data_IF_100063624620
#
_entry.id   IF_100063624620
#
_cell.length_a   1.000
_cell.length_b   1.000
_cell.length_c   1.000
_cell.angle_alpha   90.00
_cell.angle_beta   90.00
_cell.angle_gamma   90.00
#
_symmetry.space_group_name_H-M   'P 1'
#
loop_
_entity.id
_entity.type
_entity.pdbx_description
1 polymer ?
#
# COMPACT_ATOMS: atom_id res chain seq x y z
N UNK A 1 20.39 -20.84 20.59
CA UNK A 1 19.27 -21.88 19.45
C UNK A 1 19.66 -21.85 18.16
N UNK A 2 19.72 -23.10 17.89
CA UNK A 2 20.27 -23.30 16.09
C UNK A 2 19.03 -23.59 15.62
N UNK A 3 19.08 -23.21 14.37
CA UNK A 3 17.71 -23.49 13.15
C UNK A 3 18.20 -23.69 12.14
N UNK A 4 17.40 -24.28 11.17
CA UNK A 4 18.19 -24.37 9.53
C UNK A 4 17.99 -23.25 8.63
N UNK A 5 16.53 -22.53 8.79
CA UNK A 5 16.86 -21.35 8.19
C UNK A 5 16.45 -19.82 8.67
N UNK A 6 16.74 -19.07 8.27
CA UNK A 6 16.70 -17.69 8.69
C UNK A 6 16.27 -16.90 7.65
N UNK A 7 14.94 -16.33 8.17
CA UNK A 7 14.60 -14.91 7.02
C UNK A 7 14.65 -13.73 7.50
N UNK A 8 14.41 -12.73 6.55
CA UNK A 8 15.14 -11.27 7.29
C UNK A 8 13.54 -10.88 6.73
N UNK A 9 12.94 -9.92 8.02
CA UNK A 9 11.56 -9.14 7.57
C UNK A 9 10.64 -9.60 8.12
N UNK A 10 9.96 -9.15 8.42
CA UNK A 10 8.03 -8.72 8.79
C UNK A 10 7.48 -8.88 7.92
N UNK A 11 7.47 -8.26 6.72
CA UNK A 11 6.42 -7.54 5.73
C UNK A 11 5.39 -8.95 5.41
N UNK A 12 4.29 -8.45 5.42
CA UNK A 12 2.98 -9.06 4.89
C UNK A 12 3.47 -10.33 4.05
N UNK A 13 4.23 -10.19 2.50
CA UNK A 13 4.59 -10.77 2.27
C UNK A 13 5.35 -11.55 2.28
N UNK A 14 6.60 -11.17 3.38
CA UNK A 14 7.43 -12.37 3.52
C UNK A 14 6.36 -13.53 4.65
N UNK A 15 5.81 -12.95 5.52
CA UNK A 15 4.93 -13.94 6.33
C UNK A 15 4.29 -14.90 5.72
N UNK A 16 3.18 -14.46 4.58
CA UNK A 16 2.61 -14.97 3.82
C UNK A 16 2.81 -16.03 3.08
N UNK A 17 4.28 -16.39 2.60
CA UNK A 17 5.28 -16.95 1.96
C UNK A 17 5.62 -18.69 3.16
N UNK A 18 6.01 -17.82 4.39
CA UNK A 18 6.37 -18.51 5.30
C UNK A 18 4.96 -19.53 5.66
N UNK A 19 3.72 -19.39 5.12
CA UNK A 19 2.34 -20.55 4.94
C UNK A 19 3.08 -21.17 4.06
N UNK A 20 3.28 -20.96 3.25
CA UNK A 20 3.50 -22.32 2.24
C UNK A 20 4.83 -22.95 2.41
N UNK A 21 5.54 -22.68 3.30
CA UNK A 21 6.87 -23.14 3.60
C UNK A 21 6.33 -24.99 4.59
N UNK A 22 6.53 -25.83 5.05
CA UNK A 22 6.57 -27.18 5.44
C UNK A 22 8.23 -27.08 6.24
N UNK A 23 8.46 -26.42 6.78
CA UNK A 23 9.74 -26.35 7.41
C UNK A 23 9.58 -26.25 8.96
N UNK A 24 10.09 -27.22 9.51
CA UNK A 24 10.11 -26.98 11.01
C UNK A 24 11.51 -26.02 11.44
N UNK A 25 12.13 -25.64 12.65
CA UNK A 25 13.40 -25.08 12.18
C UNK A 25 13.49 -23.36 12.02
N UNK A 26 12.48 -22.55 11.53
CA UNK A 26 12.59 -21.16 10.86
C UNK A 26 12.61 -20.53 11.98
N UNK A 27 13.49 -19.73 12.02
CA UNK A 27 13.92 -18.13 12.68
C UNK A 27 13.65 -16.20 11.52
N UNK A 28 13.05 -15.58 11.94
CA UNK A 28 12.12 -14.52 11.46
C UNK A 28 13.09 -13.59 11.94
N UNK A 29 14.04 -12.79 11.66
CA UNK A 29 14.51 -11.76 12.81
C UNK A 29 14.14 -10.58 11.69
N UNK A 30 14.36 -9.23 12.48
CA UNK A 30 13.52 -7.64 11.81
C UNK A 30 14.64 -6.86 12.83
N UNK A 31 15.00 -6.04 12.18
CA UNK A 31 16.19 -4.67 12.86
C UNK A 31 15.09 -3.70 13.09
N UNK A 32 13.62 -3.80 13.27
CA UNK A 32 12.79 -3.07 13.00
C UNK A 32 12.07 -3.37 14.62
N UNK A 33 11.55 -2.33 15.44
CA UNK A 33 10.29 -1.83 16.14
C UNK A 33 8.98 -2.89 16.29
N UNK A 34 8.73 -2.66 15.01
CA UNK A 34 7.36 -3.44 15.01
C UNK A 34 7.80 -4.21 13.75
N UNK A 35 6.54 -5.22 13.82
CA UNK A 35 6.14 -6.27 12.60
C UNK A 35 6.12 -4.93 11.61
N UNK A 36 6.12 -5.93 9.92
CA UNK A 36 5.80 -4.65 9.09
C UNK A 36 6.66 -4.21 8.47
N UNK A 37 5.76 -3.18 7.23
CA UNK A 37 6.63 -2.01 6.97
C UNK A 37 5.91 -0.94 7.84
N UNK A 38 5.44 -0.85 9.26
CA UNK A 38 5.29 0.66 9.37
C UNK A 38 6.28 0.94 10.33
N UNK A 39 6.44 2.23 10.52
CA UNK A 39 7.15 2.72 11.30
C UNK A 39 6.72 3.85 11.84
N UNK A 40 7.10 4.48 13.02
CA UNK A 40 7.10 5.81 13.36
C UNK A 40 7.97 6.98 12.38
N UNK A 41 7.40 8.02 12.02
CA UNK A 41 8.16 9.32 11.26
C UNK A 41 9.60 9.30 12.30
N UNK A 42 10.39 9.00 13.25
CA UNK A 42 11.14 9.11 13.92
C UNK A 42 11.99 7.96 13.14
N UNK A 43 11.30 7.19 13.04
CA UNK A 43 12.25 5.62 13.11
C UNK A 43 12.65 5.45 11.28
N UNK A 44 11.90 6.31 10.34
CA UNK A 44 11.56 5.74 9.33
C UNK A 44 13.08 6.07 8.45
N UNK A 45 14.05 6.93 9.01
CA UNK A 45 15.51 7.16 8.79
C UNK A 45 15.91 5.70 9.31
N UNK A 46 15.84 4.67 10.35
CA UNK A 46 16.26 3.53 10.45
C UNK A 46 16.22 2.58 9.74
N UNK A 47 14.67 2.66 9.12
CA UNK A 47 14.28 1.95 8.35
C UNK A 47 14.90 0.87 7.69
N UNK A 48 14.69 -0.25 7.41
CA UNK A 48 15.79 -0.94 5.93
C UNK A 48 14.94 -0.73 4.85
N UNK A 49 13.83 -0.53 4.99
CA UNK A 49 12.78 -0.44 3.83
C UNK A 49 12.96 1.27 3.08
N UNK A 50 13.38 1.93 3.70
CA UNK A 50 13.77 3.20 3.60
C UNK A 50 14.97 3.58 3.21
N UNK A 51 14.99 4.58 2.00
CA UNK A 51 16.05 4.96 1.37
C UNK A 51 16.19 6.80 1.21
N UNK A 52 17.12 7.61 1.18
CA UNK A 52 17.39 8.64 0.62
C UNK A 52 16.11 9.23 1.77
N UNK A 53 15.96 9.10 3.23
CA UNK A 53 15.09 10.00 3.52
C UNK A 53 15.10 11.45 3.75
N UNK A 54 14.40 12.44 3.69
CA UNK A 54 14.20 13.89 3.45
C UNK A 54 13.15 13.90 4.45
N UNK A 55 13.17 14.77 5.91
CA UNK A 55 12.43 15.27 6.62
C UNK A 55 12.34 17.16 6.76
N UNK A 56 11.22 17.28 5.95
CA UNK A 56 11.50 18.42 5.60
C UNK A 56 10.21 19.27 6.76
N UNK A 57 9.27 18.65 7.60
CA UNK A 57 8.48 19.19 8.52
C UNK A 57 8.13 18.07 9.71
N UNK A 58 8.47 18.03 10.76
CA UNK A 58 7.97 17.41 11.83
C UNK A 58 7.27 17.97 13.10
N UNK A 59 5.91 18.13 13.30
CA UNK A 59 5.14 18.71 14.41
C UNK A 59 5.20 17.71 15.35
N UNK A 60 4.46 16.63 14.76
CA UNK A 60 3.58 15.65 15.54
C UNK A 60 4.26 14.44 15.46
N UNK A 61 4.99 14.18 15.99
CA UNK A 61 5.33 12.53 15.94
C UNK A 61 4.35 11.38 16.08
N UNK A 62 2.91 10.88 16.84
CA UNK A 62 2.26 10.53 17.28
C UNK A 62 1.25 9.76 15.74
N UNK A 63 1.83 9.31 14.48
CA UNK A 63 1.21 8.83 13.65
C UNK A 63 2.24 7.71 13.18
N UNK A 64 1.66 6.76 12.37
CA UNK A 64 2.50 5.04 11.90
C UNK A 64 2.43 5.39 10.30
N UNK A 65 3.39 5.60 10.30
CA UNK A 65 3.64 5.73 8.63
C UNK A 65 4.01 4.36 7.80
N UNK A 66 3.45 3.83 6.71
CA UNK A 66 4.11 3.02 5.91
C UNK A 66 5.24 2.69 5.32
N UNK A 67 6.20 2.49 5.33
CA UNK A 67 7.13 2.84 3.99
C UNK A 67 6.55 1.97 2.12
N UNK A 68 5.39 0.85 2.80
CA UNK A 68 4.65 0.82 1.29
C UNK A 68 3.10 0.66 1.59
N UNK A 69 2.90 1.91 1.53
CA UNK A 69 1.45 1.93 1.64
C UNK A 69 0.79 1.53 1.32
N UNK A 70 -0.52 0.97 1.35
CA UNK A 70 -1.32 -0.14 0.74
C UNK A 70 -2.86 0.24 0.78
N UNK A 71 -3.55 -0.36 -0.32
CA UNK A 71 -4.96 -0.33 0.17
C UNK A 71 -5.14 -1.88 -0.32
N UNK A 72 -5.81 -2.46 0.33
CA UNK A 72 -6.55 -3.99 -0.18
C UNK A 72 -8.14 -3.25 -1.04
N UNK A 73 -7.87 -4.25 -2.09
CA UNK A 73 -8.99 -4.82 -2.91
C UNK A 73 -10.12 -5.54 -2.28
N UNK A 74 -11.31 -5.42 -1.82
CA UNK A 74 -12.25 -6.03 -1.16
C UNK A 74 -12.46 -8.06 -1.05
N UNK A 75 -12.52 -7.79 -3.00
CA UNK A 75 -12.33 -8.76 -3.90
C UNK A 75 -11.15 -9.62 -4.42
N UNK A 76 -9.33 -8.64 -3.85
CA UNK A 76 -8.62 -9.00 -4.37
C UNK A 76 -7.99 -10.35 -3.41
N UNK A 77 -6.82 -11.15 -3.91
CA UNK A 77 -6.01 -12.29 -3.62
C UNK A 77 -6.01 -12.51 -2.19
N UNK A 78 -5.17 -11.02 -1.82
CA UNK A 78 -5.17 -10.99 -0.23
C UNK A 78 -5.94 -11.04 0.71
N UNK A 79 -6.86 -10.48 0.43
CA UNK A 79 -8.28 -10.29 1.59
C UNK A 79 -8.60 -11.81 1.73
N UNK A 80 -8.91 -12.64 0.39
CA UNK A 80 -9.25 -13.99 0.33
C UNK A 80 -8.27 -14.78 1.19
N UNK A 81 -6.62 -14.42 0.96
CA UNK A 81 -5.91 -14.70 1.57
C UNK A 81 -5.59 -14.65 3.03
N UNK A 82 -6.26 -14.16 3.32
CA UNK A 82 -6.17 -13.63 5.03
C UNK A 82 -7.55 -14.51 5.66
N UNK A 83 -8.56 -14.25 4.66
CA UNK A 83 -10.14 -15.09 5.25
C UNK A 83 -9.74 -16.59 5.29
N UNK A 84 -8.85 -17.32 4.29
CA UNK A 84 -8.36 -18.83 4.59
C UNK A 84 -7.49 -19.03 5.45
N UNK A 85 -6.75 -18.29 6.28
CA UNK A 85 -5.89 -18.24 7.04
C UNK A 85 -6.58 -17.80 8.65
N UNK A 86 -8.24 -17.70 8.49
CA UNK A 86 -8.87 -17.19 9.48
C UNK A 86 -8.45 -15.83 10.56
N UNK A 87 -7.95 -14.93 9.60
CA UNK A 87 -7.39 -13.76 9.84
C UNK A 87 -7.96 -12.42 10.27
N UNK A 88 -9.39 -12.85 9.04
CA UNK A 88 -10.59 -11.42 9.21
C UNK A 88 -10.93 -11.32 10.61
N UNK A 89 -11.20 -12.52 11.34
CA UNK A 89 -11.88 -12.31 12.84
C UNK A 89 -11.31 -11.66 13.59
N UNK A 90 -9.89 -11.38 13.40
CA UNK A 90 -9.29 -10.03 14.24
C UNK A 90 -8.35 -9.30 13.97
N UNK A 91 -8.97 -8.68 12.75
CA UNK A 91 -8.26 -7.37 11.99
C UNK A 91 -9.28 -6.64 11.15
N UNK A 92 -9.75 -5.74 11.98
CA UNK A 92 -11.22 -4.95 11.67
C UNK A 92 -9.94 -3.76 10.28
N UNK A 93 -11.19 -3.45 9.27
CA UNK A 93 -10.32 -3.08 8.13
C UNK A 93 -11.94 -1.63 8.14
N UNK A 94 -11.31 -0.13 7.49
CA UNK A 94 -12.35 0.55 7.11
C UNK A 94 -12.52 0.11 6.15
N UNK A 95 -13.93 0.44 5.15
CA UNK A 95 -13.94 0.58 3.91
C UNK A 95 -13.93 2.16 3.42
N UNK A 96 -13.48 2.25 1.92
CA UNK A 96 -12.78 3.28 0.97
C UNK A 96 -13.55 3.01 -0.24
N UNK A 97 -14.73 4.23 -0.32
CA UNK A 97 -15.66 4.35 -0.90
C UNK A 97 -15.17 5.25 -2.52
N UNK A 98 -14.04 6.15 -2.31
CA UNK A 98 -13.87 7.10 -3.16
C UNK A 98 -12.88 6.62 -3.81
N UNK A 99 -13.05 6.68 -5.12
CA UNK A 99 -11.14 6.37 -6.24
C UNK A 99 -11.92 7.21 -7.01
N UNK A 100 -10.94 8.55 -6.71
CA UNK A 100 -10.50 10.13 -7.59
C UNK A 100 -9.43 10.08 -8.44
N UNK A 101 -9.85 10.71 -10.14
CA UNK A 101 -9.22 10.57 -10.84
C UNK A 101 -8.60 12.02 -10.91
N UNK A 102 -7.32 12.58 -10.76
CA UNK A 102 -7.25 14.59 -10.51
C UNK A 102 -6.52 14.37 -12.09
N UNK A 103 -7.13 15.18 -12.73
CA UNK A 103 -6.61 16.22 -14.13
C UNK A 103 -5.22 17.54 -13.64
N UNK A 104 -4.34 17.82 -14.99
CA UNK A 104 -3.40 18.46 -14.57
C UNK A 104 -3.69 20.08 -14.46
N UNK A 105 -5.11 20.10 -14.78
CA UNK A 105 -5.56 21.41 -13.89
C UNK A 105 -6.53 21.45 -12.46
N UNK A 106 -6.30 20.17 -11.76
CA UNK A 106 -6.90 19.76 -10.49
C UNK A 106 -8.48 19.59 -10.11
N UNK A 107 -9.14 19.12 -11.90
CA UNK A 107 -10.46 18.86 -11.98
C UNK A 107 -10.48 17.18 -11.29
N UNK A 108 -11.52 16.98 -10.51
CA UNK A 108 -11.69 16.05 -9.67
C UNK A 108 -13.01 15.20 -9.82
N UNK A 109 -12.87 13.83 -10.46
CA UNK A 109 -13.12 12.91 -11.30
C UNK A 109 -13.34 11.94 -10.01
N UNK A 110 -14.62 11.36 -10.00
CA UNK A 110 -15.14 10.23 -9.71
C UNK A 110 -15.14 9.07 -10.39
N UNK A 111 -14.58 8.06 -10.12
CA UNK A 111 -15.10 6.54 -10.43
C UNK A 111 -15.51 6.09 -10.54
N UNK A 112 -16.63 5.47 -11.27
CA UNK A 112 -17.79 5.15 -10.51
C UNK A 112 -17.47 3.53 -9.91
N UNK A 113 -18.18 3.21 -9.21
CA UNK A 113 -18.06 1.92 -8.63
C UNK A 113 -19.73 0.86 -8.26
N UNK A 114 -20.21 1.98 -8.21
CA UNK A 114 -21.82 2.02 -8.12
C UNK A 114 -22.89 2.41 -9.44
N UNK A 115 -24.13 1.77 -9.60
CA UNK A 115 -24.78 2.53 -10.69
C UNK A 115 -25.08 3.65 -10.72
N UNK A 116 -25.94 4.32 -9.73
CA UNK A 116 -26.02 5.41 -8.95
C UNK A 116 -24.94 6.50 -9.41
N UNK A 117 -23.36 6.02 -9.67
CA UNK A 117 -22.54 6.85 -9.63
C UNK A 117 -22.08 7.28 -11.10
N UNK A 118 -22.25 6.22 -12.10
CA UNK A 118 -22.57 6.14 -13.53
C UNK A 118 -23.43 7.42 -14.12
N UNK A 119 -24.94 7.36 -13.34
CA UNK A 119 -25.89 8.40 -13.85
C UNK A 119 -25.44 9.50 -13.34
N UNK A 120 -24.67 9.48 -12.15
CA UNK A 120 -24.48 10.85 -11.61
C UNK A 120 -22.90 11.66 -11.98
N UNK A 121 -22.32 10.76 -13.08
CA UNK A 121 -20.39 11.39 -13.29
C UNK A 121 -21.28 12.08 -14.18
N UNK A 122 -20.56 13.30 -13.87
CA UNK A 122 -20.24 14.64 -14.71
C UNK A 122 -19.31 14.38 -16.29
N UNK A 123 -18.35 13.71 -16.11
CA UNK A 123 -17.28 13.35 -17.06
C UNK A 123 -18.02 12.23 -18.48
N UNK A 124 -18.77 11.75 -18.29
CA UNK A 124 -19.45 10.73 -19.07
C UNK A 124 -20.71 11.64 -19.58
N UNK A 125 -21.13 11.64 -21.01
CA UNK A 125 -22.31 11.70 -21.86
C UNK A 125 -23.04 10.63 -21.59
N UNK A 126 -24.60 10.97 -21.95
CA UNK A 126 -25.47 10.05 -22.27
C UNK A 126 -25.46 8.59 -22.34
N UNK A 127 -24.76 8.56 -23.37
CA UNK A 127 -24.68 7.46 -24.54
C UNK A 127 -23.61 6.83 -23.57
N UNK A 128 -22.10 7.65 -23.07
CA UNK A 128 -21.31 6.86 -22.52
C UNK A 128 -21.36 5.76 -21.04
N UNK A 129 -22.18 6.76 -20.66
CA UNK A 129 -23.15 6.40 -19.42
C UNK A 129 -23.91 4.78 -19.33
N UNK A 130 -24.90 4.39 -20.69
CA UNK A 130 -25.00 3.39 -21.35
C UNK A 130 -23.91 2.34 -21.50
N UNK A 131 -23.03 2.74 -22.14
CA UNK A 131 -22.00 1.60 -22.68
C UNK A 131 -21.49 1.47 -21.23
N UNK A 132 -21.27 2.37 -20.48
CA UNK A 132 -20.29 2.07 -19.45
C UNK A 132 -21.28 1.32 -18.39
N UNK A 133 -22.48 1.49 -18.24
CA UNK A 133 -23.66 0.57 -17.10
C UNK A 133 -23.55 -1.23 -18.25
N UNK A 134 -23.79 -1.17 -19.38
CA UNK A 134 -24.01 -2.27 -20.09
C UNK A 134 -22.05 -3.09 -19.89
N UNK A 135 -21.05 -2.28 -19.78
CA UNK A 135 -20.14 -3.00 -19.84
C UNK A 135 -19.73 -3.26 -17.84
N UNK A 136 -20.37 -2.86 -17.28
CA UNK A 136 -19.79 -3.02 -15.69
C UNK A 136 -20.64 -4.32 -15.16
N UNK A 137 -21.80 -4.55 -16.14
CA UNK A 137 -22.47 -5.89 -15.81
C UNK A 137 -21.98 -6.61 -17.19
N UNK A 138 -21.14 -6.75 -17.49
CA UNK A 138 -20.70 -8.05 -18.68
C UNK A 138 -21.12 -8.44 -19.90
N UNK A 139 -22.50 -7.07 -19.95
CA UNK A 139 -23.15 -7.43 -21.15
C UNK A 139 -22.65 -6.63 -22.29
N UNK A 140 -21.64 -6.19 -22.34
CA UNK A 140 -20.34 -5.11 -23.36
C UNK A 140 -19.31 -5.92 -23.47
N UNK A 141 -18.22 -6.20 -24.44
CA UNK A 141 -17.31 -6.57 -24.61
C UNK A 141 -16.22 -4.97 -24.09
N UNK A 142 -14.98 -4.65 -23.86
CA UNK A 142 -14.21 -3.89 -23.49
C UNK A 142 -13.50 -2.68 -24.82
N UNK A 143 -13.80 -3.85 -25.71
CA UNK A 143 -13.39 -3.27 -27.07
C UNK A 143 -14.86 -2.48 -27.35
N UNK A 144 -15.60 -2.63 -27.50
CA UNK A 144 -16.84 -1.87 -27.72
C UNK A 144 -17.25 -1.17 -26.83
N UNK A 145 -16.84 -1.29 -25.36
CA UNK A 145 -16.94 -0.22 -24.38
C UNK A 145 -16.24 0.95 -24.76
N UNK A 146 -14.71 0.61 -25.47
CA UNK A 146 -13.69 1.63 -26.05
C UNK A 146 -14.41 2.22 -26.98
N UNK A 147 -14.94 1.25 -28.05
CA UNK A 147 -15.30 1.94 -29.26
C UNK A 147 -16.69 3.09 -28.98
N UNK A 148 -17.45 2.85 -28.05
CA UNK A 148 -18.49 3.82 -27.51
C UNK A 148 -18.36 5.29 -26.61
N UNK A 149 -16.87 5.26 -26.63
CA UNK A 149 -16.05 6.05 -25.37
C UNK A 149 -15.57 7.03 -26.10
N UNK A 150 -15.95 8.76 -25.63
CA UNK A 150 -14.81 9.37 -26.23
C UNK A 150 -13.42 9.25 -25.90
N UNK A 151 -12.31 10.25 -26.52
CA UNK A 151 -11.31 10.23 -26.17
C UNK A 151 -10.83 10.77 -24.65
N UNK A 152 -11.37 11.45 -23.96
CA UNK A 152 -11.31 12.22 -22.75
C UNK A 152 -11.66 11.29 -21.69
N UNK A 153 -12.97 10.35 -21.87
CA UNK A 153 -13.35 9.76 -21.19
C UNK A 153 -12.86 8.36 -20.94
N UNK A 154 -11.90 8.08 -22.03
CA UNK A 154 -11.09 6.25 -21.92
C UNK A 154 -10.11 7.12 -21.43
N UNK A 155 -9.34 8.37 -21.55
CA UNK A 155 -8.10 8.71 -20.58
C UNK A 155 -8.46 8.87 -19.08
N UNK A 156 -9.50 9.48 -19.06
CA UNK A 156 -10.01 9.69 -17.16
C UNK A 156 -9.86 8.04 -17.16
N UNK A 157 -10.80 7.26 -17.74
CA UNK A 157 -11.07 5.81 -16.91
C UNK A 157 -9.61 4.95 -17.22
N UNK A 158 -8.49 5.26 -18.24
CA UNK A 158 -7.76 4.46 -18.21
C UNK A 158 -6.29 4.85 -17.38
N UNK A 159 -6.57 6.50 -17.20
CA UNK A 159 -5.40 7.03 -15.85
C UNK A 159 -5.78 6.43 -14.46
N UNK A 160 -7.07 6.98 -13.93
CA UNK A 160 -7.94 6.27 -12.95
C UNK A 160 -7.10 5.09 -12.49
N UNK A 161 -7.54 3.78 -13.68
CA UNK A 161 -7.34 2.60 -13.08
C UNK A 161 -5.95 2.53 -13.66
N UNK A 162 -5.12 2.95 -13.40
CA UNK A 162 -3.74 2.88 -13.99
C UNK A 162 -3.03 2.06 -15.03
N UNK A 163 -4.20 1.89 -16.34
CA UNK A 163 -3.95 0.71 -16.66
C UNK A 163 -2.60 0.70 -17.37
N UNK A 164 -1.50 -0.32 -17.09
CA UNK A 164 -0.06 -0.36 -18.32
C UNK A 164 -0.74 -1.48 -18.87
N UNK A 165 -1.67 -2.58 -18.70
CA UNK A 165 -1.98 -4.07 -19.65
C UNK A 165 -3.65 -3.93 -18.70
N UNK A 166 -4.11 -4.48 -20.13
CA UNK A 166 -5.87 -4.65 -20.11
C UNK A 166 -6.05 -5.82 -18.92
N UNK A 167 -5.32 -6.83 -19.40
CA UNK A 167 -5.69 -8.30 -18.43
C UNK A 167 -5.61 -7.97 -16.82
N UNK A 168 -4.83 -7.01 -16.41
CA UNK A 168 -5.07 -6.64 -14.98
C UNK A 168 -5.62 -5.89 -14.25
N UNK A 169 -5.97 -5.06 -14.79
CA UNK A 169 -6.47 -3.82 -14.36
C UNK A 169 -7.98 -4.16 -14.28
N UNK A 170 -8.42 -3.52 -15.54
CA UNK A 170 -9.95 -4.14 -16.01
C UNK A 170 -10.40 -5.26 -15.01
N UNK A 171 -10.47 -6.41 -15.27
CA UNK A 171 -11.01 -7.31 -14.44
C UNK A 171 -10.78 -6.92 -13.13
N UNK A 172 -10.07 -6.49 -12.29
CA UNK A 172 -9.38 -6.44 -10.62
C UNK A 172 -10.68 -4.95 -10.34
N UNK A 173 -11.10 -4.26 -11.51
CA UNK A 173 -12.08 -3.17 -11.15
C UNK A 173 -13.72 -3.95 -11.46
N UNK A 174 -13.91 -4.45 -12.50
CA UNK A 174 -15.02 -5.29 -12.71
C UNK A 174 -15.67 -5.90 -11.05
N UNK A 175 -14.60 -6.77 -10.84
CA UNK A 175 -14.71 -7.52 -9.68
C UNK A 175 -15.02 -6.82 -8.39
N UNK A 176 -14.54 -5.66 -8.05
CA UNK A 176 -14.82 -5.13 -7.26
C UNK A 176 -16.63 -3.86 -7.45
N UNK A 177 -17.00 -3.87 -8.85
CA UNK A 177 -18.34 -3.25 -8.89
C UNK A 177 -19.66 -3.62 -8.27
N UNK A 178 -19.83 -2.89 -7.36
CA UNK A 178 -21.17 -3.19 -6.69
C UNK A 178 -20.34 -3.04 -5.23
N UNK A 179 -19.18 -2.98 -4.88
CA UNK A 179 -19.29 -3.55 -3.34
C UNK A 179 -17.86 -1.97 -3.14
N UNK A 180 -17.49 -1.44 -1.97
CA UNK A 180 -16.21 -0.84 -1.61
C UNK A 180 -15.21 -1.21 -2.14
N UNK A 181 -14.82 0.03 -2.89
CA UNK A 181 -13.47 -0.56 -3.94
C UNK A 181 -12.38 -0.96 -3.07
N UNK A 182 -11.81 -0.35 -1.84
CA UNK A 182 -10.77 -0.37 -1.49
C UNK A 182 -10.88 -0.70 0.42
N UNK A 183 -10.81 -1.55 0.89
CA UNK A 183 -10.12 -1.27 2.38
C UNK A 183 -8.66 -0.95 2.90
N UNK A 184 -8.34 -0.10 4.12
CA UNK A 184 -7.41 -0.45 5.08
C UNK A 184 -7.67 -0.59 6.43
N UNK A 185 -6.74 -1.25 6.64
CA UNK A 185 -6.47 -1.97 8.56
C UNK A 185 -6.97 -0.99 9.12
N UNK A 186 -7.58 -1.01 10.49
CA UNK A 186 -7.32 -0.44 11.47
C UNK A 186 -6.03 -0.72 11.93
N UNK A 187 -5.28 0.52 12.71
CA UNK A 187 -3.98 0.54 12.67
C UNK A 187 -2.85 0.40 11.85
N UNK A 188 -3.24 0.42 10.63
CA UNK A 188 -2.59 0.29 9.79
C UNK A 188 -1.99 -1.22 9.34
N UNK A 189 -1.00 -1.36 8.38
CA UNK A 189 -0.70 -2.64 7.44
C UNK A 189 -0.05 -3.92 8.88
N UNK A 190 0.74 -2.72 9.92
CA UNK A 190 1.49 -3.38 11.06
C UNK A 190 0.19 -4.55 11.36
N UNK A 191 -0.95 -4.66 11.91
CA UNK A 191 -1.68 -5.44 12.37
C UNK A 191 -1.66 -6.64 11.70
N UNK A 192 -1.85 -6.41 10.07
CA UNK A 192 -1.84 -7.67 9.74
C UNK A 192 -0.39 -8.83 9.90
N UNK A 193 0.46 -7.90 10.02
CA UNK A 193 1.78 -8.56 9.95
C UNK A 193 2.01 -9.49 11.62
N UNK A 194 1.24 -8.21 12.67
CA UNK A 194 1.39 -8.87 13.99
C UNK A 194 0.38 -10.07 13.98
N UNK A 195 -0.57 -10.51 13.02
CA UNK A 195 -1.64 -11.25 13.26
C UNK A 195 -1.01 -12.31 12.70
N UNK A 196 -0.45 -12.31 11.42
CA UNK A 196 0.50 -13.12 10.62
C UNK A 196 1.81 -14.08 11.84
N UNK A 197 2.36 -12.77 12.47
CA UNK A 197 3.34 -13.22 13.13
C UNK A 197 2.73 -14.47 14.33
N UNK A 198 2.18 -14.00 14.57
CA UNK A 198 1.24 -14.78 15.64
C UNK A 198 0.95 -15.88 15.17
N UNK A 199 0.44 -16.46 14.40
CA UNK A 199 -0.26 -17.66 13.57
C UNK A 199 1.07 -18.51 13.54
N UNK A 200 2.07 -17.38 12.60
CA UNK A 200 3.18 -18.45 12.42
C UNK A 200 4.07 -18.98 13.57
N UNK A 201 3.99 -18.33 14.74
CA UNK A 201 4.31 -18.93 16.24
C UNK A 201 3.39 -19.93 15.98
N UNK A 202 2.33 -20.03 16.41
CA UNK A 202 1.62 -21.30 16.75
C UNK A 202 1.75 -22.64 15.85
N UNK A 203 2.73 -22.29 14.41
CA UNK A 203 3.56 -23.20 13.64
C UNK A 203 5.21 -23.64 13.98
N UNK A 204 5.88 -22.83 14.88
CA UNK A 204 6.54 -23.08 15.53
C UNK A 204 7.62 -22.19 14.73
N UNK A 205 7.29 -21.39 13.92
CA UNK A 205 8.36 -20.13 13.62
C UNK A 205 8.85 -19.33 14.93
N UNK A 206 9.96 -19.23 14.97
CA UNK A 206 10.54 -17.72 16.18
C UNK A 206 10.86 -17.32 15.18
N UNK A 207 10.07 -15.89 16.11
CA UNK A 207 10.54 -14.26 15.61
C UNK A 207 12.08 -13.85 16.80
N UNK A 208 12.18 -13.07 15.82
CA UNK A 208 13.51 -12.05 16.97
C UNK A 208 13.60 -10.96 16.03
N UNK A 209 12.42 -9.89 16.66
CA UNK A 209 12.10 -8.53 16.44
C UNK A 209 12.91 -7.25 17.30
N UNK A 210 13.46 -6.44 16.86
CA UNK A 210 14.08 -5.47 17.80
C UNK A 210 15.19 -4.71 16.58
N UNK A 211 14.95 -3.53 17.25
CA UNK A 211 15.81 -2.34 16.28
C UNK A 211 17.46 -2.90 16.30
N UNK A 212 17.86 -3.12 17.58
CA UNK A 212 19.46 -3.48 17.71
C UNK A 212 19.98 -5.26 16.95
N UNK A 213 18.92 -5.90 16.38
CA UNK A 213 19.17 -7.16 16.25
C UNK A 213 20.14 -6.71 14.55
N UNK A 214 21.13 -7.42 14.95
CA UNK A 214 22.81 -7.74 13.78
C UNK A 214 22.47 -9.03 13.53
N UNK A 215 22.73 -9.68 12.40
CA UNK A 215 22.83 -10.36 11.92
C UNK A 215 24.49 -10.75 10.81
N UNK A 216 25.28 -11.47 11.47
CA UNK A 216 26.26 -11.51 10.77
C UNK A 216 27.04 -12.92 10.12
N UNK A 217 27.42 -13.24 9.13
CA UNK A 217 27.67 -14.20 8.05
C UNK A 217 29.00 -14.94 9.11
N UNK A 218 28.74 -16.27 9.28
CA UNK A 218 30.18 -16.67 10.06
C UNK A 218 30.44 -17.59 8.85
N UNK A 219 31.62 -18.59 9.28
CA UNK A 219 32.24 -19.46 7.90
C UNK A 219 31.18 -20.46 7.58
N UNK A 220 30.27 -21.32 8.08
CA UNK A 220 29.37 -21.80 8.29
C UNK A 220 27.96 -21.91 8.31
N UNK A 221 27.94 -20.71 9.19
CA UNK A 221 26.47 -20.40 9.48
C UNK A 221 26.03 -18.63 9.34
N UNK A 222 25.27 -18.07 10.19
CA UNK A 222 24.59 -17.12 10.01
C UNK A 222 24.22 -17.02 11.98
N UNK A 223 24.72 -15.76 12.43
CA UNK A 223 24.16 -15.29 13.56
C UNK A 223 23.62 -14.09 14.03
N UNK A 224 22.43 -14.48 14.45
CA UNK A 224 21.49 -13.33 15.04
C UNK A 224 22.30 -12.64 16.43
N UNK A 225 22.20 -11.39 16.67
CA UNK A 225 22.72 -11.02 17.69
C UNK A 225 21.74 -10.01 18.15
N UNK A 226 21.53 -10.10 19.74
CA UNK A 226 20.77 -8.83 19.74
C UNK A 226 20.33 -8.34 21.60
N UNK A 227 19.57 -7.86 21.85
CA UNK A 227 19.41 -7.27 23.87
C UNK A 227 18.93 -8.68 24.32
N UNK A 228 18.17 -9.54 23.51
CA UNK A 228 17.75 -11.14 23.91
C UNK A 228 18.64 -12.10 23.89
N UNK A 229 19.27 -11.92 23.51
CA UNK A 229 20.96 -12.87 23.11
C UNK A 229 20.82 -13.51 21.83
N UNK A 230 22.05 -14.52 21.65
CA UNK A 230 22.48 -14.60 20.12
C UNK A 230 21.50 -16.09 19.99
N UNK A 231 21.13 -16.13 18.01
CA UNK A 231 20.35 -17.36 17.84
C UNK A 231 21.27 -17.76 16.47
N UNK A 232 21.85 -18.96 15.67
CA UNK A 232 21.93 -19.41 14.72
C UNK A 232 20.79 -19.91 13.59
N UNK A 233 21.67 -19.87 12.01
CA UNK A 233 21.02 -20.76 11.73
C UNK A 233 21.83 -20.63 10.07
N UNK A 234 21.48 -21.97 9.43
CA UNK A 234 22.43 -22.08 8.75
C UNK A 234 22.55 -21.67 7.16
N UNK A 235 20.94 -21.89 6.54
CA UNK A 235 20.77 -20.72 5.12
C UNK A 235 19.75 -19.90 5.74
N UNK A 236 20.41 -18.39 5.07
CA UNK A 236 19.80 -17.58 4.85
C UNK A 236 19.13 -17.02 3.79
N UNK A 237 17.58 -16.65 3.85
CA UNK A 237 16.48 -16.71 2.86
C UNK A 237 16.01 -15.05 2.97
N UNK A 238 16.96 -14.63 2.06
CA UNK A 238 16.42 -13.40 1.77
C UNK A 238 14.88 -12.97 0.71
N UNK A 239 13.77 -12.64 1.89
CA UNK A 239 12.68 -12.17 1.26
C UNK A 239 12.64 -11.84 -0.05
N UNK A 240 13.46 -11.06 -0.76
CA UNK A 240 13.99 -10.48 -2.03
C UNK A 240 14.42 -11.25 -3.05
N UNK A 241 13.99 -11.50 -4.01
CA UNK A 241 14.53 -12.55 -5.41
C UNK A 241 15.81 -11.85 -5.49
N UNK A 242 17.14 -12.20 -5.16
CA UNK A 242 18.28 -11.44 -5.46
C UNK A 242 18.33 -11.68 -7.34
N UNK A 243 17.66 -11.17 -7.88
CA UNK A 243 17.79 -11.11 -9.37
C UNK A 243 16.07 -10.38 -10.06
N UNK A 244 15.41 -9.81 -9.61
CA UNK A 244 14.56 -8.93 -10.28
C UNK A 244 14.84 -7.88 -9.65
N UNK A 245 15.01 -6.65 -11.20
CA UNK A 245 15.10 -5.55 -11.31
C UNK A 245 14.35 -4.67 -10.34
N UNK A 246 14.49 -4.30 -9.20
CA UNK A 246 13.25 -3.99 -8.21
C UNK A 246 13.29 -2.33 -8.93
N UNK A 247 11.73 -2.51 -9.07
CA UNK A 247 11.85 -1.01 -9.66
C UNK A 247 11.45 0.30 -8.27
N UNK A 248 12.37 1.16 -8.59
CA UNK A 248 12.30 2.09 -7.55
C UNK A 248 10.96 3.08 -7.36
N UNK A 249 10.59 3.49 -5.67
CA UNK A 249 9.01 3.84 -6.00
C UNK A 249 9.57 5.19 -5.18
N UNK A 250 9.23 6.05 -5.12
CA UNK A 250 9.46 7.63 -4.33
C UNK A 250 8.06 8.16 -3.67
N UNK A 251 7.61 8.05 -2.29
CA UNK A 251 7.21 8.38 -1.45
C UNK A 251 7.29 10.03 -0.99
N UNK A 252 6.41 10.81 -0.89
CA UNK A 252 6.18 11.93 0.14
C UNK A 252 4.73 11.55 0.81
N UNK A 253 4.73 11.59 2.04
CA UNK A 253 3.91 11.61 3.04
C UNK A 253 3.69 12.66 4.10
N UNK A 254 2.28 13.21 3.62
CA UNK A 254 2.21 14.66 4.82
C UNK A 254 1.57 14.05 5.87
N UNK A 255 1.31 14.79 6.83
CA UNK A 255 0.28 14.96 8.02
C UNK A 255 -0.41 16.10 7.89
N UNK A 256 -1.50 16.12 7.50
CA UNK A 256 -2.67 17.39 7.49
C UNK A 256 -3.66 17.89 8.43
N UNK A 257 -3.79 18.94 8.83
CA UNK A 257 -5.00 19.59 9.92
C UNK A 257 -6.36 19.37 9.19
N UNK A 258 -6.31 19.74 8.06
CA UNK A 258 -7.28 19.34 7.20
C UNK A 258 -7.26 18.01 6.23
N UNK A 259 -8.30 18.26 5.66
CA UNK A 259 -8.39 17.14 4.43
C UNK A 259 -7.85 17.52 3.00
N UNK A 260 -7.52 16.18 2.62
CA UNK A 260 -6.46 17.08 0.98
C UNK A 260 -7.58 17.24 -0.03
N UNK A 261 -8.87 16.05 -0.16
CA UNK A 261 -9.60 16.74 -1.03
C UNK A 261 -11.18 15.93 -0.18
N UNK A 262 -10.84 14.63 0.23
CA UNK A 262 -11.89 13.76 0.64
C UNK A 262 -11.22 12.93 2.26
N UNK A 263 -11.71 12.90 3.15
CA UNK A 263 -10.93 12.60 4.47
C UNK A 263 -10.45 10.85 4.04
N UNK A 264 -10.98 10.00 3.60
CA UNK A 264 -10.67 8.68 3.21
C UNK A 264 -10.90 8.29 1.77
N UNK A 265 -9.98 8.55 0.91
CA UNK A 265 -10.14 8.30 -0.50
C UNK A 265 -8.72 7.74 -1.39
N UNK A 266 -8.72 6.49 -2.59
CA UNK A 266 -7.83 6.36 -3.06
C UNK A 266 -7.72 7.26 -4.43
N UNK A 267 -6.70 8.18 -4.90
CA UNK A 267 -6.81 8.49 -6.30
C UNK A 267 -5.48 8.65 -6.64
N UNK A 268 -5.80 9.48 -8.12
CA UNK A 268 -4.55 9.06 -8.89
C UNK A 268 -4.90 10.52 -9.59
N UNK A 269 -3.67 10.84 -9.53
CA UNK A 269 -3.10 12.62 -10.29
C UNK A 269 -2.21 12.54 -11.54
N UNK A 270 -2.33 13.46 -12.16
CA UNK A 270 -1.58 13.80 -13.44
C UNK A 270 -1.16 15.17 -13.20
N UNK A 271 0.57 15.14 -12.91
CA UNK A 271 1.12 16.14 -13.10
C UNK A 271 2.32 16.44 -14.11
N UNK A 272 2.47 16.96 -14.68
CA UNK A 272 3.28 16.91 -15.94
C UNK A 272 3.29 15.57 -16.64
N UNK A 273 2.64 15.65 -16.81
CA UNK A 273 1.82 14.27 -17.69
C UNK A 273 2.63 12.95 -16.90
N UNK A 274 2.87 12.94 -15.95
CA UNK A 274 3.32 11.74 -14.75
C UNK A 274 1.90 11.51 -13.84
N UNK A 275 1.70 10.28 -13.47
CA UNK A 275 0.79 9.54 -13.46
C UNK A 275 1.95 9.15 -11.19
N UNK A 276 0.73 10.14 -10.87
CA UNK A 276 1.32 9.96 -9.10
C UNK A 276 0.11 9.38 -8.45
N UNK A 277 -0.08 8.73 -7.75
CA UNK A 277 -0.91 7.64 -6.66
C UNK A 277 -1.10 8.52 -5.63
N UNK A 278 -2.76 8.81 -4.94
CA UNK A 278 -2.66 8.85 -3.36
C UNK A 278 -3.29 8.13 -2.85
N UNK A 279 -3.28 8.18 -1.43
CA UNK A 279 -3.94 7.34 -0.39
C UNK A 279 -4.14 8.28 0.78
N UNK A 280 -4.95 8.77 0.78
CA UNK A 280 -5.92 9.62 2.21
C UNK A 280 -6.52 8.75 3.26
N UNK A 281 -5.90 8.68 4.16
CA UNK A 281 -7.08 8.51 5.55
C UNK A 281 -7.01 9.62 6.82
N UNK A 282 -7.96 8.98 7.43
CA UNK A 282 -8.39 10.47 8.48
C UNK A 282 -7.96 8.94 9.68
N UNK A 283 -8.43 10.04 10.87
CA UNK A 283 -8.36 9.04 12.45
C UNK A 283 -8.80 8.16 12.75
N UNK A 284 -10.27 7.74 11.33
CA UNK A 284 -10.65 6.57 12.00
C UNK A 284 -9.84 5.05 11.90
N UNK A 285 -8.76 5.05 10.94
CA UNK A 285 -8.04 4.09 11.11
C UNK A 285 -7.19 3.79 11.88
N UNK A 286 -7.35 5.03 12.55
CA UNK A 286 -6.15 5.12 14.06
C UNK A 286 -4.45 5.01 13.98
N UNK A 287 -4.23 5.60 12.44
CA UNK A 287 -2.52 5.98 12.45
C UNK A 287 -2.39 7.21 12.57
N UNK A 288 -3.65 8.12 12.97
CA UNK A 288 -2.88 9.65 13.02
C UNK A 288 -3.49 10.18 14.23
N UNK A 289 -3.28 11.14 14.46
CA UNK A 289 -3.95 11.68 15.86
C UNK A 289 -5.00 12.21 15.68
N UNK A 290 -6.51 12.46 16.17
CA UNK A 290 -8.01 12.91 16.96
C UNK A 290 -7.69 14.45 15.40
N UNK A 291 -8.17 14.35 14.44
CA UNK A 291 -8.72 15.37 13.45
C UNK A 291 -7.73 15.70 12.64
N UNK A 292 -7.00 14.97 12.36
CA UNK A 292 -5.70 15.11 11.38
C UNK A 292 -5.71 13.86 10.04
N UNK A 293 -4.71 14.15 9.29
CA UNK A 293 -5.36 13.32 8.21
C UNK A 293 -4.15 13.07 7.27
N UNK A 294 -3.65 11.59 7.22
CA UNK A 294 -2.48 11.29 6.43
C UNK A 294 -2.56 11.32 5.21
N UNK A 295 -1.57 11.63 4.17
CA UNK A 295 -1.69 11.53 3.05
C UNK A 295 -0.51 11.07 2.38
N UNK A 296 -0.48 9.64 1.59
CA UNK A 296 0.54 8.83 0.97
C UNK A 296 0.44 10.23 -0.98
N UNK A 297 1.85 10.25 -1.40
CA UNK A 297 1.84 10.27 -2.52
C UNK A 297 2.85 9.82 -2.99
N UNK A 298 2.77 8.79 -3.83
CA UNK A 298 3.64 7.95 -4.45
C UNK A 298 3.42 7.49 -5.86
N UNK A 299 4.89 7.38 -6.82
CA UNK A 299 5.01 7.08 -8.03
C UNK A 299 6.31 6.14 -8.39
N UNK A 300 6.36 5.88 -9.53
CA UNK A 300 7.98 5.08 -9.77
C UNK A 300 8.84 5.91 -10.37
N UNK A 301 8.57 7.30 -10.23
CA UNK A 301 10.23 8.50 -10.36
C UNK A 301 9.68 9.33 -9.62
N UNK A 302 10.78 9.84 -9.92
CA UNK A 302 11.26 11.34 -8.51
C UNK A 302 9.74 12.18 -8.71
N UNK A 303 9.09 12.41 -7.53
CA UNK A 303 7.94 13.53 -7.04
C UNK A 303 8.63 15.06 -7.64
N UNK A 304 7.63 15.46 -8.41
CA UNK A 304 7.62 17.07 -8.37
C UNK A 304 8.12 18.23 -7.22
N UNK A 305 9.07 18.51 -7.18
CA UNK A 305 9.76 19.27 -6.15
C UNK A 305 8.45 20.38 -5.80
N UNK A 306 7.58 20.70 -6.96
CA UNK A 306 6.75 22.27 -6.67
C UNK A 306 5.17 21.32 -6.55
N UNK A 307 5.32 20.21 -6.13
CA UNK A 307 4.08 18.75 -5.73
C UNK A 307 2.74 19.55 -4.96
N UNK A 308 3.56 20.28 -4.02
CA UNK A 308 2.23 20.75 -2.78
C UNK A 308 1.86 22.35 -3.29
N UNK A 309 3.01 23.20 -4.04
CA UNK A 309 1.95 24.50 -4.16
C UNK A 309 1.32 24.08 -5.42
N UNK A 310 1.56 23.42 -6.28
CA UNK A 310 1.07 22.79 -7.98
C UNK A 310 -0.57 22.41 -6.84
N UNK A 311 -0.67 21.49 -5.83
CA UNK A 311 -1.99 20.59 -5.53
C UNK A 311 -2.16 21.89 -4.33
N UNK A 312 -2.03 23.35 -4.36
CA UNK A 312 -2.62 24.05 -3.19
C UNK A 312 -2.67 23.69 -2.16
N UNK A 313 -2.06 23.04 -1.70
CA UNK A 313 -1.44 22.67 0.25
C UNK A 313 -0.59 23.61 0.78
N UNK A 314 -1.48 24.59 1.28
CA UNK A 314 -0.78 25.33 2.41
C UNK A 314 -0.06 24.75 3.58
N UNK A 315 1.24 25.49 3.34
CA UNK A 315 2.41 25.20 4.48
C UNK A 315 1.53 24.73 5.89
N UNK A 316 0.79 25.75 6.43
CA UNK A 316 0.04 25.95 7.92
C UNK A 316 -1.08 24.98 8.37
N UNK A 317 -0.87 23.92 6.99
CA UNK A 317 -1.84 22.63 7.23
C UNK A 317 -1.13 22.05 7.44
N UNK A 318 0.33 21.64 7.21
CA UNK A 318 1.11 20.44 7.43
C UNK A 318 1.64 20.81 8.74
N UNK A 319 1.15 19.34 9.30
CA UNK A 319 2.34 18.85 10.59
C UNK A 319 3.96 18.46 10.29
N UNK A 320 3.44 17.47 9.69
CA UNK A 320 4.55 16.43 9.06
C UNK A 320 4.76 16.07 7.65
N UNK A 321 5.62 16.48 7.21
CA UNK A 321 6.45 16.48 5.51
C UNK A 321 7.36 15.65 5.37
N UNK A 322 7.59 14.27 5.54
CA UNK A 322 8.83 13.19 5.14
C UNK A 322 8.64 12.61 3.24
N UNK A 323 9.86 12.56 2.91
CA UNK A 323 10.25 12.06 1.91
C UNK A 323 10.97 10.45 2.16
N UNK A 324 10.43 9.68 0.95
CA UNK A 324 11.92 8.97 1.06
C UNK A 324 11.56 8.29 -0.85
N UNK A 325 12.27 6.98 -0.62
CA UNK A 325 12.35 5.77 -1.38
C UNK A 325 12.47 4.60 -1.27
N UNK A 326 11.65 3.70 -1.61
CA UNK A 326 11.91 2.32 -1.80
C UNK A 326 11.79 1.41 -3.14
N UNK A 327 12.57 -0.01 -2.33
CA UNK A 327 12.86 -0.32 -3.59
C UNK A 327 12.02 -2.15 -3.46
N UNK A 328 11.50 -1.85 -2.62
CA UNK A 328 10.41 -2.96 -2.44
C UNK A 328 9.07 -2.60 -3.81
N UNK A 329 9.14 -3.45 -4.75
CA UNK A 329 8.04 -3.50 -5.48
C UNK A 329 6.78 -4.46 -4.71
N UNK A 330 6.20 -3.40 -5.03
CA UNK A 330 4.65 -3.73 -4.41
C UNK A 330 3.68 -3.96 -5.80
N UNK A 331 3.45 -4.97 -6.15
CA UNK A 331 2.37 -5.83 -7.35
C UNK A 331 0.90 -5.39 -6.78
N UNK A 332 0.23 -5.04 -7.20
CA UNK A 332 -0.87 -5.12 -7.01
C UNK A 332 -1.95 -6.74 -7.38
N UNK A 333 -1.01 -7.14 -8.07
CA UNK A 333 -1.12 -8.73 -8.98
C UNK A 333 -0.54 -9.61 -7.62
N UNK A 334 -1.47 -9.49 -6.42
CA UNK A 334 -2.16 -10.69 -6.19
C UNK A 334 -3.44 -10.55 -6.70
N UNK A 335 -3.40 -10.89 -7.93
CA UNK A 335 -4.66 -11.05 -8.85
C UNK A 335 -5.31 -11.94 -8.58
#
# INVERSE_FOLDING_TARGET
>A
MDFEHGYEGTSIRTLIKLFEIDQKEVIVFDNSEFYGTTSSPSDLATSKYVKNIKINKMSEPKCLVETTPQLFRTNGCLISRLEELDLLLNIDFVEIYDHLYIDEDLTVYKVPYFDYEIVKSKWLSAQEKNAYFYFVHSCLKYEEFRAAMSDESLRIFNNSLSIQTYENCVPNYLSSFGNPPFSYPIYGLREISDQLSRMLSFRNVSFYVNKDVKCTQMSNHYEISGIHGSATFKKRKNGTNIGAVHKLFYFRVLLLKQPFILPLFFGVITINKKVVNVIAVDCSVKVCPPDTFLVYFYSDHELPAQLLPHLKIEDENVLNDACFNNRDEFSWSFS
#
